data_IF_847901970461
#
_entry.id   IF_847901970461
#
_cell.length_a   1.000
_cell.length_b   1.000
_cell.length_c   1.000
_cell.angle_alpha   90.00
_cell.angle_beta   90.00
_cell.angle_gamma   90.00
#
_symmetry.space_group_name_H-M   'P 1'
#
loop_
_entity.id
_entity.type
_entity.pdbx_description
1 polymer ?
#
# COMPACT_ATOMS: atom_id res chain seq x y z
N UNK A 1 8.25 -23.03 -18.39
CA UNK A 1 7.83 -22.98 -17.12
C UNK A 1 6.51 -22.12 -16.52
N UNK A 2 5.90 -21.17 -17.44
CA UNK A 2 5.54 -20.56 -17.22
C UNK A 2 3.82 -20.55 -17.95
N UNK A 3 4.31 -21.66 -18.37
CA UNK A 3 2.44 -21.62 -19.33
C UNK A 3 1.09 -22.67 -18.33
N UNK A 4 1.74 -23.63 -17.43
CA UNK A 4 0.92 -24.11 -16.49
C UNK A 4 0.89 -23.47 -15.29
N UNK A 5 0.81 -22.35 -15.33
CA UNK A 5 1.13 -21.45 -13.69
C UNK A 5 -0.82 -21.42 -13.51
N UNK A 6 -1.44 -22.04 -12.71
CA UNK A 6 -2.65 -22.32 -12.34
C UNK A 6 -2.57 -20.74 -11.74
N UNK A 7 -4.53 -20.07 -12.09
CA UNK A 7 -4.71 -18.42 -11.31
C UNK A 7 -3.66 -18.37 -9.70
N UNK A 8 -4.06 -18.84 -9.04
CA UNK A 8 -4.00 -19.02 -8.13
C UNK A 8 -2.38 -18.76 -7.54
N UNK A 9 -1.43 -19.70 -7.99
CA UNK A 9 0.02 -19.68 -8.42
C UNK A 9 0.46 -18.42 -9.15
N UNK A 10 -0.23 -17.89 -10.03
CA UNK A 10 0.37 -16.81 -10.64
C UNK A 10 0.30 -15.20 -10.02
N UNK A 11 -0.96 -15.32 -9.19
CA UNK A 11 -1.51 -14.24 -8.16
C UNK A 11 -0.72 -14.22 -6.78
N UNK A 12 -0.29 -14.94 -6.61
CA UNK A 12 1.06 -15.35 -5.82
C UNK A 12 2.39 -14.61 -6.11
N UNK A 13 2.79 -14.77 -7.16
CA UNK A 13 4.13 -14.68 -7.60
C UNK A 13 3.70 -12.98 -7.83
N UNK A 14 2.89 -12.50 -8.34
CA UNK A 14 2.67 -11.04 -8.82
C UNK A 14 2.38 -10.28 -7.32
N UNK A 15 1.67 -11.09 -6.66
CA UNK A 15 1.83 -10.00 -5.18
C UNK A 15 3.25 -10.10 -4.58
N UNK A 16 3.92 -11.17 -4.70
CA UNK A 16 5.16 -11.13 -4.25
C UNK A 16 6.68 -10.13 -4.81
N UNK A 17 6.29 -10.43 -6.12
CA UNK A 17 7.13 -8.80 -6.65
C UNK A 17 6.46 -7.75 -6.31
N UNK A 18 5.37 -7.34 -6.26
CA UNK A 18 4.82 -6.25 -5.73
C UNK A 18 5.35 -5.62 -4.06
N UNK A 19 5.16 -7.37 -3.35
CA UNK A 19 5.72 -6.81 -1.87
C UNK A 19 7.11 -6.51 -1.86
N UNK A 20 8.18 -7.48 -2.91
CA UNK A 20 9.68 -7.02 -2.70
C UNK A 20 9.70 -5.38 -3.23
N UNK A 21 8.69 -4.82 -4.00
CA UNK A 21 9.25 -3.45 -4.53
C UNK A 21 9.12 -2.42 -2.96
N UNK A 22 7.82 -2.58 -2.90
CA UNK A 22 7.40 -2.09 -1.56
C UNK A 22 8.39 -2.08 -0.23
N UNK A 23 8.85 -3.45 0.19
CA UNK A 23 9.90 -3.28 1.03
C UNK A 23 11.36 -2.28 0.47
N UNK A 24 11.84 -2.04 -0.39
CA UNK A 24 13.13 -1.45 -0.40
C UNK A 24 12.68 0.26 -0.55
N UNK A 25 13.58 0.23 0.83
CA UNK A 25 13.59 1.38 0.74
C UNK A 25 14.79 2.14 0.82
N UNK A 26 15.35 3.04 0.22
CA UNK A 26 16.30 3.73 0.18
C UNK A 26 17.07 4.11 1.23
N UNK A 27 18.30 4.26 1.22
CA UNK A 27 19.48 4.53 2.56
C UNK A 27 18.78 6.18 3.64
N UNK A 28 18.94 6.00 4.37
CA UNK A 28 18.77 7.31 4.97
C UNK A 28 17.23 7.75 4.92
N UNK A 29 16.40 7.27 4.84
CA UNK A 29 14.94 7.36 4.99
C UNK A 29 14.46 7.01 5.77
N UNK A 30 14.59 6.89 6.87
CA UNK A 30 13.47 6.20 7.45
C UNK A 30 11.79 6.97 7.61
N UNK A 31 10.98 5.83 7.48
CA UNK A 31 9.43 5.51 7.26
C UNK A 31 9.00 6.09 8.59
N UNK A 32 8.14 6.61 8.90
CA UNK A 32 6.83 6.75 10.26
C UNK A 32 6.20 5.49 10.17
N UNK A 33 5.98 4.98 11.12
CA UNK A 33 5.45 3.75 11.47
C UNK A 33 3.94 3.54 11.05
N UNK A 34 2.92 4.75 11.07
CA UNK A 34 1.45 5.00 10.48
C UNK A 34 1.80 5.00 8.78
N UNK A 35 2.71 5.45 7.86
CA UNK A 35 3.52 5.13 6.55
C UNK A 35 3.61 3.89 6.20
N UNK A 36 4.65 2.78 6.82
CA UNK A 36 4.85 1.33 6.86
C UNK A 36 3.32 0.96 7.25
N UNK A 37 2.36 0.79 8.01
CA UNK A 37 1.08 0.34 8.17
C UNK A 37 0.18 0.64 7.08
N UNK A 38 0.63 2.01 6.57
CA UNK A 38 -0.61 2.48 4.99
C UNK A 38 0.62 1.37 4.03
N UNK A 39 1.48 1.46 3.79
CA UNK A 39 1.56 0.67 2.40
C UNK A 39 1.83 -0.83 2.44
N UNK A 40 1.33 -1.72 3.67
CA UNK A 40 1.71 -3.00 4.18
C UNK A 40 0.02 -3.08 4.02
N UNK A 41 -0.97 -2.09 4.48
CA UNK A 41 -2.22 -2.64 4.60
C UNK A 41 -2.59 -2.95 2.79
N UNK A 42 -2.26 -1.72 2.12
CA UNK A 42 -2.39 -1.59 0.80
C UNK A 42 -1.82 -2.63 -0.15
N UNK A 43 -0.86 -3.35 0.19
CA UNK A 43 -0.20 -4.47 -0.47
C UNK A 43 -0.72 -5.80 -0.66
N UNK A 44 -0.94 -5.86 1.02
CA UNK A 44 -1.40 -7.16 1.31
C UNK A 44 -3.10 -7.60 0.96
N UNK A 45 -3.96 -5.97 1.16
CA UNK A 45 -5.21 -6.00 0.20
C UNK A 45 -5.63 -6.00 -1.16
N UNK A 46 -4.46 -6.01 -1.98
CA UNK A 46 -4.65 -6.27 -3.13
C UNK A 46 -4.86 -4.70 -4.00
N UNK A 47 -5.20 -3.59 -3.05
CA UNK A 47 -4.82 -2.28 -4.20
C UNK A 47 -3.58 -2.14 -4.68
N UNK A 48 -2.36 -3.06 -4.95
CA UNK A 48 -0.99 -2.48 -5.71
C UNK A 48 -1.62 -3.78 -6.92
N UNK A 49 -2.18 -4.68 -7.11
CA UNK A 49 -2.24 -5.40 -8.21
C UNK A 49 -2.88 -4.50 -9.56
N UNK A 50 -3.09 -4.05 -9.47
CA UNK A 50 -3.59 -3.08 -11.26
C UNK A 50 -2.09 -2.32 -11.09
N UNK A 51 -1.26 -2.09 -10.39
CA UNK A 51 0.15 -1.08 -10.49
C UNK A 51 1.05 -2.53 -11.11
N UNK A 52 2.07 -1.46 -12.78
CA UNK A 52 3.23 -2.12 -12.74
C UNK A 52 3.85 -2.14 -11.63
N UNK A 53 4.71 -3.41 -11.55
CA UNK A 53 5.91 -3.83 -10.89
C UNK A 53 7.16 -2.56 -10.92
N UNK A 54 7.34 -1.95 -11.89
CA UNK A 54 8.23 -0.56 -12.35
C UNK A 54 7.71 0.87 -11.58
N UNK A 55 6.09 0.88 -11.33
CA UNK A 55 5.86 1.97 -10.68
C UNK A 55 5.05 2.30 -9.09
N UNK A 56 5.42 0.89 -8.80
CA UNK A 56 5.11 0.57 -7.51
C UNK A 56 5.76 1.75 -6.25
N UNK A 57 6.87 1.93 -6.35
CA UNK A 57 7.16 3.15 -5.55
C UNK A 57 6.80 4.79 -5.41
N UNK A 58 6.68 5.10 -7.25
CA UNK A 58 5.93 5.86 -8.01
C UNK A 58 4.65 6.25 -6.66
N UNK A 59 3.68 4.93 -6.84
CA UNK A 59 2.34 4.82 -6.56
C UNK A 59 2.66 5.12 -4.91
N UNK A 60 3.55 4.23 -4.10
CA UNK A 60 3.44 4.28 -2.29
C UNK A 60 4.20 5.74 -2.21
N UNK A 61 4.76 6.45 -3.26
CA UNK A 61 4.79 8.48 -2.54
C UNK A 61 3.62 9.07 -2.76
N UNK A 62 3.17 8.99 -3.75
CA UNK A 62 2.31 9.69 -4.22
C UNK A 62 1.01 9.10 -3.47
N UNK A 63 0.68 7.95 -2.67
CA UNK A 63 -0.40 7.26 -1.44
C UNK A 63 0.20 8.31 -0.26
N UNK A 64 1.15 8.47 -0.34
CA UNK A 64 1.71 8.96 1.01
C UNK A 64 1.39 10.05 1.02
N UNK A 65 1.74 11.08 0.03
CA UNK A 65 1.62 12.40 -0.10
C UNK A 65 -0.01 12.78 0.01
N UNK A 66 -0.97 11.68 -0.64
CA UNK A 66 -2.64 12.10 -0.78
C UNK A 66 -2.95 11.97 0.56
N UNK A 67 -2.25 10.85 1.38
CA UNK A 67 -3.14 10.24 2.91
C UNK A 67 -2.37 11.44 3.72
N UNK A 68 -1.74 12.02 3.52
CA UNK A 68 -0.93 13.65 4.22
C UNK A 68 -1.60 14.66 4.19
N UNK A 69 -1.73 14.76 2.38
CA UNK A 69 -3.00 15.75 2.43
C UNK A 69 -4.28 16.08 2.71
N UNK A 70 -5.37 14.41 2.51
CA UNK A 70 -6.51 14.46 2.12
C UNK A 70 -6.79 13.93 3.79
N UNK A 71 -6.03 12.94 4.04
CA UNK A 71 -6.54 12.21 5.54
C UNK A 71 -5.32 12.03 6.44
N UNK A 72 -4.92 12.78 7.29
CA UNK A 72 -3.93 13.00 8.20
C UNK A 72 -4.34 12.64 9.18
N UNK A 73 -5.50 12.00 9.54
CA UNK A 73 -6.10 12.02 11.02
C UNK A 73 -5.88 10.14 10.80
N UNK A 74 -5.83 9.70 9.84
CA UNK A 74 -6.02 8.10 9.30
C UNK A 74 -4.25 7.76 10.26
N UNK A 75 -3.57 8.59 9.92
CA UNK A 75 -1.98 8.18 10.26
C UNK A 75 -2.11 9.00 11.72
N UNK A 76 -2.66 9.80 11.86
CA UNK A 76 -2.62 10.01 13.45
C UNK A 76 -3.20 9.04 14.51
N UNK A 77 -4.35 8.17 13.89
CA UNK A 77 -4.87 7.44 14.93
C UNK A 77 -4.13 6.01 14.93
N UNK A 78 -3.00 6.25 13.78
CA UNK A 78 -2.38 4.67 13.70
C UNK A 78 -1.47 5.29 14.25
N UNK A 79 -0.30 6.20 14.62
CA UNK A 79 0.36 6.26 15.31
C UNK A 79 0.03 6.33 16.90
N UNK A 80 -1.04 6.82 17.43
CA UNK A 80 -1.72 6.68 18.64
C UNK A 80 -2.01 5.36 19.34
N UNK A 81 -2.86 5.04 18.12
CA UNK A 81 -3.39 3.73 18.74
C UNK A 81 -2.22 2.54 18.86
N UNK A 82 -1.57 2.53 17.56
CA UNK A 82 -0.52 1.38 17.41
C UNK A 82 -1.43 0.48 17.10
N UNK A 83 -2.94 0.43 16.84
CA UNK A 83 -3.64 -0.70 16.22
C UNK A 83 -4.34 -0.14 15.20
N UNK A 84 -4.70 -1.25 14.43
CA UNK A 84 -5.47 -0.83 12.99
C UNK A 84 -7.46 -0.89 13.63
N UNK A 85 -7.81 -0.46 14.17
CA UNK A 85 -9.36 -1.18 14.32
C UNK A 85 -9.98 -0.75 12.90
N UNK A 86 -11.08 -1.75 13.32
CA UNK A 86 -11.90 -1.75 12.23
C UNK A 86 -12.75 -0.26 11.37
N UNK A 87 -12.58 0.39 12.51
CA UNK A 87 -13.08 2.05 11.86
C UNK A 87 -11.72 2.85 11.33
N UNK A 88 -10.84 2.72 11.65
CA UNK A 88 -9.84 2.97 11.07
C UNK A 88 -9.06 2.46 9.64
N UNK A 89 -9.89 0.57 9.66
CA UNK A 89 -8.95 0.18 8.68
C UNK A 89 -10.13 0.33 7.22
N UNK A 90 -11.34 1.06 7.69
CA UNK A 90 -12.65 0.90 6.99
C UNK A 90 -12.51 2.66 6.73
N UNK A 91 -11.97 3.35 7.30
CA UNK A 91 -11.49 4.90 6.49
C UNK A 91 -9.68 4.83 5.69
N UNK A 92 -9.18 3.86 5.95
CA UNK A 92 -8.20 3.95 5.22
C UNK A 92 -8.35 3.25 4.06
N UNK A 93 -9.50 2.11 3.85
CA UNK A 93 -9.88 1.62 2.61
C UNK A 93 -10.41 3.00 1.97
N UNK A 94 -11.68 3.53 2.35
CA UNK A 94 -12.07 4.69 1.53
C UNK A 94 -10.94 5.43 1.03
N UNK A 95 -10.01 5.90 1.50
CA UNK A 95 -8.82 6.79 1.22
C UNK A 95 -7.72 6.23 0.44
N UNK A 96 -7.96 4.79 0.03
CA UNK A 96 -6.88 3.97 -0.85
C UNK A 96 -8.00 4.22 -2.18
N UNK A 97 -9.27 3.43 -2.19
CA UNK A 97 -10.03 3.62 -3.28
C UNK A 97 -9.88 5.40 -3.66
N UNK A 98 -10.72 6.36 -2.70
CA UNK A 98 -10.16 7.86 -3.41
C UNK A 98 -9.10 7.61 -3.76
N UNK A 99 -8.08 7.62 -3.41
CA UNK A 99 -6.58 7.37 -3.93
C UNK A 99 -6.43 7.42 -5.82
N UNK A 100 -7.26 6.09 -5.69
CA UNK A 100 -6.52 4.88 -6.85
C UNK A 100 -7.77 5.70 -7.91
N UNK A 101 -9.04 6.51 -7.50
CA UNK A 101 -9.96 7.05 -8.23
C UNK A 101 -8.95 8.58 -9.03
N UNK A 102 -8.41 8.51 -8.51
CA UNK A 102 -7.61 9.85 -8.73
C UNK A 102 -5.77 10.01 -9.68
N UNK A 103 -5.74 8.12 -9.52
CA UNK A 103 -4.22 7.89 -10.18
C UNK A 103 -4.27 7.51 -10.89
N UNK A 104 -5.48 7.15 -11.60
CA UNK A 104 -6.09 5.95 -12.65
C UNK A 104 -5.12 6.48 -13.85
#
# INVERSE_FOLDING_TARGET
FASDLDKATRAQLELGQRLTEVLKQPQYVPMPLDQQVMIVYAAITGYLDDVPVDKVRAWEEALHRFLAARYPDVGRTIMSEKALSDETSGRLKAAIADFKAQWA
#
